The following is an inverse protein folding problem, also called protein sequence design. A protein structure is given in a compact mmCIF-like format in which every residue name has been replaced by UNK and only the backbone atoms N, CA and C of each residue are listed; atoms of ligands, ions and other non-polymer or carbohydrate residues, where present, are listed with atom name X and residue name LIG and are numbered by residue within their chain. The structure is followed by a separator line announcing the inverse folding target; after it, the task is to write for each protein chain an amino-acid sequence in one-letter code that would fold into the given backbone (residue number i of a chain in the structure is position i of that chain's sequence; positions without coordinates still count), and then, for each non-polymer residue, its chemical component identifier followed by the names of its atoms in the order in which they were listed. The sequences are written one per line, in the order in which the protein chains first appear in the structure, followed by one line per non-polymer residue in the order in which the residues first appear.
data_IF_670747908236
#
_entry.id   IF_670747908236
#
_cell.length_a   1.000
_cell.length_b   1.000
_cell.length_c   1.000
_cell.angle_alpha   90.00
_cell.angle_beta   90.00
_cell.angle_gamma   90.00
#
_symmetry.space_group_name_H-M   'P 1'
#
loop_
_entity.id
_entity.type
_entity.pdbx_description
1 polymer ?
#
# COMPACT_ATOMS: atom_id res chain seq x y z
N UNK A 1 8.20 19.80 -16.25
CA UNK A 1 7.39 18.37 -16.64
C UNK A 1 6.15 18.48 -15.97
N UNK A 2 5.25 18.73 -16.71
CA UNK A 2 3.65 18.83 -16.28
C UNK A 2 3.22 17.10 -15.51
N UNK A 3 2.53 17.89 -14.27
CA UNK A 3 2.47 16.17 -13.46
C UNK A 3 1.01 15.29 -14.30
N UNK A 4 0.54 16.22 -15.74
CA UNK A 4 -0.41 14.94 -16.35
C UNK A 4 0.50 14.73 -18.05
N UNK A 5 1.71 15.13 -17.47
CA UNK A 5 2.65 14.05 -18.81
C UNK A 5 3.11 12.71 -17.94
N UNK A 6 3.34 12.25 -16.81
CA UNK A 6 3.76 11.99 -16.37
C UNK A 6 2.60 10.60 -15.77
N UNK A 7 1.16 11.24 -16.12
CA UNK A 7 0.05 10.50 -15.84
C UNK A 7 -0.14 10.16 -17.40
N UNK A 8 0.22 9.95 -18.17
CA UNK A 8 0.52 9.56 -19.49
C UNK A 8 0.71 8.12 -19.57
N UNK A 9 -0.47 6.98 -19.68
CA UNK A 9 0.40 5.78 -19.34
C UNK A 9 -0.27 4.70 -17.87
N UNK A 10 -0.68 6.02 -17.52
CA UNK A 10 -1.42 5.23 -16.49
C UNK A 10 -2.86 4.69 -16.17
N UNK A 11 -2.61 3.07 -16.86
CA UNK A 11 -3.86 2.63 -17.16
C UNK A 11 -4.66 2.44 -15.68
N UNK A 12 -6.09 3.19 -16.32
CA UNK A 12 -7.41 3.03 -15.65
C UNK A 12 -7.38 1.95 -15.41
N UNK A 13 -7.48 1.49 -13.91
CA UNK A 13 -7.71 -0.14 -13.57
C UNK A 13 -9.50 -0.08 -13.48
N UNK A 14 -9.06 -1.15 -14.31
CA UNK A 14 -10.24 -1.68 -15.29
C UNK A 14 -11.48 -2.94 -14.21
N UNK A 15 -10.82 -3.21 -13.02
CA UNK A 15 -10.76 -4.48 -12.70
C UNK A 15 -10.79 -3.83 -11.19
N UNK A 16 -11.86 -4.48 -10.07
CA UNK A 16 -12.16 -4.06 -8.60
C UNK A 16 -10.10 -4.55 -8.12
N UNK A 17 -9.76 -5.41 -8.75
CA UNK A 17 -8.39 -5.94 -8.32
C UNK A 17 -7.40 -5.03 -8.37
N UNK A 18 -7.16 -4.45 -9.86
CA UNK A 18 -6.14 -3.27 -10.10
C UNK A 18 -6.65 -2.06 -9.10
N UNK A 19 -7.80 -1.81 -9.23
CA UNK A 19 -8.08 -0.27 -8.41
C UNK A 19 -8.21 -1.03 -6.79
N UNK A 20 -8.08 -2.32 -6.39
CA UNK A 20 -7.43 -1.90 -4.84
C UNK A 20 -6.05 -2.31 -4.81
N UNK A 21 -5.26 -2.58 -5.96
CA UNK A 21 -3.58 -2.54 -5.98
C UNK A 21 -3.08 -1.50 -4.92
N UNK A 22 -2.27 -1.51 -4.13
CA UNK A 22 -1.41 -0.70 -2.74
C UNK A 22 -0.74 -0.33 -3.97
N UNK A 23 -0.45 1.09 -3.84
CA UNK A 23 0.90 1.60 -4.48
C UNK A 23 1.69 2.71 -3.49
N UNK A 24 2.20 2.88 -3.22
CA UNK A 24 3.87 3.93 -2.27
C UNK A 24 3.47 5.76 -2.70
N UNK A 25 2.60 6.32 -2.00
CA UNK A 25 2.55 7.98 -2.18
C UNK A 25 3.23 8.85 -0.99
N UNK A 26 3.63 9.69 -1.14
CA UNK A 26 4.19 10.71 0.05
C UNK A 26 3.21 11.75 0.35
N UNK A 27 3.46 11.89 1.50
CA UNK A 27 2.78 13.13 2.28
C UNK A 27 2.49 14.36 1.46
N UNK A 28 1.74 14.87 1.76
CA UNK A 28 1.78 16.72 1.06
C UNK A 28 2.07 17.92 1.75
N UNK A 29 2.46 17.22 3.57
CA UNK A 29 2.83 17.74 4.26
C UNK A 29 4.38 17.57 5.09
N UNK A 30 4.92 16.43 4.16
CA UNK A 30 5.82 16.17 4.20
C UNK A 30 6.88 15.60 3.89
N UNK A 31 8.43 16.15 3.18
CA UNK A 31 9.54 15.45 2.94
C UNK A 31 9.88 14.24 3.07
N UNK A 32 9.63 13.18 2.41
CA UNK A 32 10.54 11.50 3.15
C UNK A 32 9.58 11.07 3.25
N UNK A 33 8.09 11.39 3.72
CA UNK A 33 7.13 10.55 4.60
C UNK A 33 5.84 9.82 3.27
N UNK A 34 6.60 8.58 3.29
CA UNK A 34 5.65 7.20 2.35
C UNK A 34 3.99 7.02 3.31
N UNK A 35 3.39 6.63 2.64
CA UNK A 35 2.31 6.07 2.95
C UNK A 35 1.30 5.07 1.86
N UNK A 36 0.91 3.96 2.29
CA UNK A 36 0.33 3.61 1.19
C UNK A 36 -1.01 3.84 0.95
N UNK A 37 -1.46 4.30 -0.62
CA UNK A 37 -2.73 4.33 -0.61
C UNK A 37 -3.48 2.94 -1.74
N UNK A 38 -4.52 3.09 -2.16
CA UNK A 38 -5.42 2.76 -3.19
C UNK A 38 -4.87 3.20 -4.53
N UNK A 39 -4.86 2.14 -5.70
CA UNK A 39 -4.35 2.97 -7.15
C UNK A 39 -6.31 3.25 -7.69
N UNK A 40 -7.02 3.35 -6.72
CA UNK A 40 -8.26 4.02 -7.19
C UNK A 40 -8.57 5.23 -6.48
N UNK A 41 -7.33 5.50 -5.27
CA UNK A 41 -7.29 7.12 -4.92
C UNK A 41 -6.26 7.15 -4.51
N UNK A 42 -5.42 7.62 -5.15
CA UNK A 42 -3.70 7.62 -4.72
C UNK A 42 -3.28 8.72 -4.17
N UNK A 43 -4.70 10.09 -4.10
CA UNK A 43 -4.66 11.42 -3.51
C UNK A 43 -4.52 11.36 -2.09
N UNK A 44 -5.44 10.14 -1.64
CA UNK A 44 -5.46 9.79 -0.15
C UNK A 44 -4.92 8.44 0.28
N UNK A 45 -4.19 8.67 1.54
CA UNK A 45 -3.94 7.05 1.81
C UNK A 45 -4.78 6.86 2.43
N UNK A 46 -4.39 5.47 3.00
CA UNK A 46 -5.38 4.21 3.60
C UNK A 46 -5.35 4.47 5.17
N UNK A 47 -4.53 5.71 5.57
CA UNK A 47 -4.45 6.16 7.08
C UNK A 47 -5.46 7.27 7.38
N UNK A 48 -5.98 8.10 5.59
CA UNK A 48 -6.74 9.19 5.70
C UNK A 48 -5.74 10.59 5.20
N UNK A 49 -4.36 10.70 5.62
CA UNK A 49 -3.33 11.71 5.17
C UNK A 49 -3.89 12.06 3.88
N UNK A 50 -3.74 13.08 3.15
CA UNK A 50 -3.58 13.57 1.68
C UNK A 50 -2.35 13.62 1.01
N UNK A 51 -1.84 12.96 -0.70
CA UNK A 51 -0.96 12.24 -0.37
C UNK A 51 -1.00 12.50 -2.14
N UNK A 52 0.49 12.56 -2.18
CA UNK A 52 0.67 12.62 -3.78
C UNK A 52 1.37 11.60 -4.39
N UNK A 53 1.57 10.78 -5.56
CA UNK A 53 1.85 9.83 -6.11
C UNK A 53 3.61 9.99 -6.18
N UNK A 54 3.87 8.71 -6.07
CA UNK A 54 5.28 8.91 -6.20
C UNK A 54 5.95 7.53 -7.46
N UNK A 55 6.87 7.94 -7.86
CA UNK A 55 7.74 6.25 -8.54
C UNK A 55 8.45 5.32 -7.86
N UNK A 56 7.98 5.06 -6.72
CA UNK A 56 8.63 4.38 -6.21
C UNK A 56 7.57 2.92 -5.88
N UNK A 57 8.49 1.76 -6.36
CA UNK A 57 7.56 0.36 -6.09
C UNK A 57 7.00 -0.01 -4.76
N UNK A 58 5.97 -0.30 -5.12
CA UNK A 58 5.89 -0.73 -2.88
C UNK A 58 6.70 -1.84 -2.89
N UNK A 59 7.25 -2.87 -3.66
CA UNK A 59 8.91 -3.80 -3.36
C UNK A 59 9.70 -3.33 -2.40
N UNK A 60 10.16 -1.56 -2.75
CA UNK A 60 10.70 -0.67 -2.38
C UNK A 60 10.13 -0.02 -0.60
N UNK A 61 9.21 -0.59 -0.26
CA UNK A 61 8.21 0.07 1.19
C UNK A 61 9.89 -0.53 2.05
N UNK A 62 9.73 0.64 2.75
CA UNK A 62 10.65 -0.11 3.84
C UNK A 62 12.39 -0.09 3.96
N UNK A 63 12.82 -0.14 2.39
CA UNK A 63 14.03 -0.71 2.13
C UNK A 63 15.00 0.25 2.85
N UNK A 64 16.05 -0.16 3.15
CA UNK A 64 17.27 0.70 3.76
C UNK A 64 17.67 1.17 2.85
N UNK A 65 17.67 2.36 2.53
CA UNK A 65 18.03 3.92 1.54
C UNK A 65 19.61 3.69 1.85
N UNK A 66 20.41 4.28 0.69
CA UNK A 66 21.82 5.03 0.75
C UNK A 66 22.19 5.77 2.02
N UNK A 67 23.13 5.24 2.67
CA UNK A 67 23.49 5.92 3.99
C UNK A 67 23.90 7.52 3.40
N UNK A 68 24.15 7.76 2.23
CA UNK A 68 24.43 9.10 1.70
C UNK A 68 23.25 10.09 1.43
N UNK A 69 21.85 9.82 1.87
CA UNK A 69 21.03 10.42 1.80
C UNK A 69 20.46 11.21 3.03
N UNK A 70 20.04 12.96 2.69
CA UNK A 70 20.38 13.95 3.64
C UNK A 70 19.32 13.61 4.63
N UNK A 71 18.40 13.11 4.78
CA UNK A 71 17.43 12.45 5.68
C UNK A 71 17.18 11.37 5.41
N UNK A 72 16.77 10.57 6.57
CA UNK A 72 16.00 8.99 6.59
C UNK A 72 14.85 9.12 6.27
N UNK A 73 13.99 8.41 5.37
CA UNK A 73 12.61 7.81 4.67
C UNK A 73 11.55 7.81 5.98
N UNK A 74 10.81 8.23 5.91
CA UNK A 74 9.81 7.72 7.59
C UNK A 74 8.70 6.98 6.24
N UNK A 75 7.58 5.47 6.98
CA UNK A 75 7.11 4.80 6.29
C UNK A 75 6.27 4.62 7.46
N UNK A 76 4.58 5.10 7.14
CA UNK A 76 3.84 4.81 8.02
C UNK A 76 3.15 3.92 8.30
N UNK A 77 3.86 3.17 9.37
CA UNK A 77 3.31 2.37 10.32
C UNK A 77 2.02 2.14 9.88
N UNK A 78 0.67 3.04 10.54
CA UNK A 78 -0.67 2.65 10.07
C UNK A 78 -0.86 2.16 8.87
N UNK A 79 -0.30 2.48 7.85
CA UNK A 79 -0.67 2.69 6.21
C UNK A 79 -0.15 0.84 6.12
N UNK A 80 0.98 0.36 6.84
CA UNK A 80 1.35 -1.18 6.69
C UNK A 80 0.70 -2.00 7.38
N UNK A 81 -0.07 -1.57 8.45
CA UNK A 81 -1.10 -2.24 9.14
C UNK A 81 -2.31 -2.73 8.08
N UNK A 82 -2.79 -1.70 7.73
CA UNK A 82 -3.93 -1.90 7.07
C UNK A 82 -3.71 -2.26 5.58
N UNK A 83 -2.18 -2.73 5.17
CA UNK A 83 -2.47 -2.85 3.52
C UNK A 83 -1.99 -4.45 4.11
N UNK A 84 -1.36 -4.70 5.14
CA UNK A 84 -0.59 -6.26 5.62
C UNK A 84 -1.27 -6.16 6.75
N UNK A 85 -2.37 -6.28 6.74
CA UNK A 85 -3.00 -7.11 8.11
C UNK A 85 -2.61 -8.53 8.74
N UNK A 86 -1.37 -8.65 9.55
CA UNK A 86 -1.04 -9.85 9.80
C UNK A 86 -2.44 -10.82 9.75
N UNK A 87 -2.07 -11.88 9.39
CA UNK A 87 -3.52 -12.81 9.09
C UNK A 87 -3.76 -13.00 10.52
N UNK A 88 -5.07 -13.13 10.73
CA UNK A 88 -5.59 -14.10 11.71
C UNK A 88 -4.94 -15.53 11.06
N UNK A 89 -4.60 -16.22 11.93
CA UNK A 89 -3.82 -17.98 11.78
C UNK A 89 -5.11 -18.50 10.94
N UNK A 90 -4.88 -18.33 9.71
CA UNK A 90 -5.30 -19.84 9.01
C UNK A 90 -5.25 -21.04 10.00
N UNK A 91 -6.08 -21.19 11.57
CA UNK A 91 -6.50 -22.22 12.28
C UNK A 91 -7.13 -22.99 11.10
N UNK A 92 -6.91 -24.10 9.95
CA UNK A 92 -7.33 -24.94 9.76
C UNK A 92 -8.38 -26.15 11.13
N UNK A 93 -9.61 -25.61 10.93
CA UNK A 93 -10.02 -27.09 12.09
C UNK A 93 -11.04 -26.94 11.40
N UNK A 94 -10.89 -27.98 9.96
CA UNK A 94 -12.26 -28.43 9.57
C UNK A 94 -12.79 -29.18 10.34
N UNK A 95 -13.97 -28.88 10.62
CA UNK A 95 -15.07 -29.65 11.55
C UNK A 95 -15.73 -30.31 10.09
N UNK A 96 -15.31 -31.21 9.75
CA UNK A 96 -15.69 -32.68 9.06
C UNK A 96 -16.84 -32.74 9.96
N UNK A 97 -18.06 -32.82 9.64
CA UNK A 97 -19.32 -33.72 9.78
C UNK A 97 -19.09 -34.66 9.87
N UNK A 98 -19.09 -35.74 10.44
CA UNK A 98 -19.31 -37.13 10.25
C UNK A 98 -19.96 -37.67 11.52
N UNK A 99 -21.49 -38.25 11.06
CA UNK A 99 -22.07 -39.07 11.54
C UNK A 99 -21.54 -40.70 11.79
N UNK A 100 -22.94 -40.90 12.55
CA UNK A 100 -22.66 -42.34 12.80
C UNK A 100 -21.25 -42.78 14.15
N UNK A 101 -21.34 -43.26 15.30
CA UNK A 101 -22.36 -44.50 15.62
C UNK A 101 -22.15 -44.90 16.67
N UNK A 102 -23.36 -45.68 17.51
CA UNK A 102 -23.59 -46.24 19.10
C UNK A 102 -24.69 -45.91 19.42
#
# INVERSE_FOLDING_TARGET
MNLFESMKGVQIPTTEAERNELVVTESSHGIWDYHLSRRANIMRSLCGTPTMPTAIPVSAWGEQLDENLPRRPTYCETCARLAWPQGEGDDGTTRQGSGRDG
#
